data_IF_698918634270
#
_entry.id   IF_698918634270
#
_cell.length_a   1.000
_cell.length_b   1.000
_cell.length_c   1.000
_cell.angle_alpha   90.00
_cell.angle_beta   90.00
_cell.angle_gamma   90.00
#
_symmetry.space_group_name_H-M   'P 1'
#
loop_
_entity.id
_entity.type
_entity.pdbx_description
1 polymer ?
#
# COMPACT_ATOMS: atom_id res chain seq x y z
N UNK A 1 -4.83 -9.35 5.81
CA UNK A 1 -4.90 -10.77 6.20
C UNK A 1 -3.46 -11.22 6.42
N UNK A 2 -2.57 -11.15 6.89
CA UNK A 2 -1.00 -11.23 6.63
C UNK A 2 -0.99 -12.48 7.26
N UNK A 3 -1.01 -11.78 8.98
CA UNK A 3 -1.06 -12.55 10.12
C UNK A 3 -1.07 -14.39 10.05
N UNK A 4 -2.48 -14.85 9.35
CA UNK A 4 -2.71 -16.38 9.36
C UNK A 4 -1.68 -17.30 8.26
N UNK A 5 -1.01 -16.12 7.22
CA UNK A 5 -0.13 -17.04 5.88
C UNK A 5 0.80 -17.13 6.48
N UNK A 6 1.85 -16.10 7.35
CA UNK A 6 3.04 -16.16 8.06
C UNK A 6 2.88 -17.04 8.98
N UNK A 7 2.14 -17.28 9.76
CA UNK A 7 1.86 -18.50 10.92
C UNK A 7 1.76 -20.23 10.26
N UNK A 8 1.08 -19.99 9.03
CA UNK A 8 1.27 -21.45 8.16
C UNK A 8 2.28 -21.66 7.71
N UNK A 9 3.19 -20.60 6.76
CA UNK A 9 4.41 -20.43 6.43
C UNK A 9 5.53 -21.30 7.85
N UNK A 10 5.01 -20.33 8.77
CA UNK A 10 6.14 -20.59 9.87
C UNK A 10 5.94 -22.24 10.23
N UNK A 11 4.49 -22.67 10.55
CA UNK A 11 4.80 -24.23 10.88
C UNK A 11 4.66 -25.32 9.69
N UNK A 12 4.83 -24.75 8.75
CA UNK A 12 5.20 -25.61 7.39
C UNK A 12 6.54 -26.01 7.24
N UNK A 13 7.45 -25.16 7.74
CA UNK A 13 8.69 -24.75 7.21
C UNK A 13 9.36 -25.46 8.50
N UNK A 14 8.24 -25.49 9.43
CA UNK A 14 9.02 -26.31 10.82
C UNK A 14 8.29 -27.85 10.87
N UNK A 15 7.38 -28.42 10.19
CA UNK A 15 6.99 -29.30 9.83
C UNK A 15 7.91 -30.15 8.81
N UNK A 16 8.06 -29.16 7.91
CA UNK A 16 8.60 -29.73 5.94
C UNK A 16 10.47 -29.85 6.27
N UNK A 17 10.87 -29.25 7.33
CA UNK A 17 12.38 -29.03 7.98
C UNK A 17 13.09 -30.42 7.79
N UNK A 18 12.40 -30.80 9.14
CA UNK A 18 12.91 -32.27 9.79
C UNK A 18 12.65 -33.20 8.62
N UNK A 19 11.78 -33.72 7.89
CA UNK A 19 11.56 -35.01 7.25
C UNK A 19 12.42 -34.55 5.47
N UNK A 20 12.49 -33.22 5.17
CA UNK A 20 12.83 -33.57 4.09
C UNK A 20 14.94 -33.21 4.69
N UNK A 21 15.23 -32.97 5.46
CA UNK A 21 16.63 -33.55 5.97
C UNK A 21 17.03 -34.67 6.12
N UNK A 22 15.79 -35.22 6.68
CA UNK A 22 15.83 -36.40 6.52
C UNK A 22 16.12 -37.38 5.35
N UNK A 23 15.23 -37.06 4.98
CA UNK A 23 15.17 -37.62 3.31
C UNK A 23 16.35 -37.18 2.33
N UNK A 24 17.13 -36.06 2.85
CA UNK A 24 18.01 -35.49 1.84
C UNK A 24 19.18 -36.24 2.42
N UNK A 25 19.46 -36.79 3.51
CA UNK A 25 20.70 -37.24 4.35
C UNK A 25 20.38 -38.80 3.67
N UNK A 26 19.22 -39.51 3.66
CA UNK A 26 18.63 -40.78 3.44
C UNK A 26 19.23 -41.12 2.10
N UNK A 27 18.67 -40.50 1.14
CA UNK A 27 19.05 -40.36 -0.33
C UNK A 27 20.62 -39.95 -1.10
N UNK A 28 20.99 -39.28 -0.38
CA UNK A 28 22.47 -38.61 -0.79
C UNK A 28 23.36 -40.19 -0.32
N UNK A 29 23.15 -40.81 0.93
CA UNK A 29 23.63 -41.93 1.22
C UNK A 29 23.83 -43.04 0.68
N UNK A 30 22.45 -43.04 0.02
CA UNK A 30 22.15 -44.50 -0.86
C UNK A 30 22.16 -43.98 -2.37
N UNK A 31 22.24 -43.37 -3.16
CA UNK A 31 22.42 -42.93 -4.66
C UNK A 31 23.59 -41.92 -4.67
N UNK A 32 24.82 -42.13 -5.44
CA UNK A 32 25.96 -41.26 -5.67
C UNK A 32 25.68 -39.95 -6.33
N UNK A 33 24.71 -40.85 -7.87
CA UNK A 33 24.33 -39.43 -8.68
C UNK A 33 23.69 -38.30 -7.87
N UNK A 34 22.91 -38.63 -6.75
CA UNK A 34 21.94 -37.66 -6.16
C UNK A 34 22.99 -37.11 -4.93
N UNK A 35 24.14 -37.85 -4.67
CA UNK A 35 24.82 -36.91 -4.03
C UNK A 35 26.08 -36.34 -4.66
N UNK A 36 26.22 -36.29 -5.82
CA UNK A 36 26.70 -35.52 -6.37
C UNK A 36 26.04 -34.10 -7.05
N UNK A 37 24.84 -34.03 -7.35
CA UNK A 37 23.98 -33.24 -7.81
C UNK A 37 23.43 -32.08 -6.82
N UNK A 38 23.45 -32.77 -5.25
CA UNK A 38 23.30 -32.11 -3.81
C UNK A 38 24.83 -30.85 -3.64
N UNK A 39 25.77 -31.66 -4.30
CA UNK A 39 27.36 -31.09 -3.61
C UNK A 39 27.37 -30.19 -4.54
N UNK A 40 27.00 -30.52 -5.74
CA UNK A 40 26.64 -29.29 -6.96
C UNK A 40 25.75 -28.13 -6.80
N UNK A 41 24.86 -28.10 -6.46
CA UNK A 41 24.04 -27.33 -6.28
C UNK A 41 24.43 -26.36 -4.85
N UNK A 42 24.65 -26.82 -3.89
CA UNK A 42 25.42 -26.19 -2.68
C UNK A 42 26.60 -25.16 -3.05
N UNK A 43 27.32 -25.73 -4.00
CA UNK A 43 28.49 -25.19 -4.66
C UNK A 43 28.15 -24.10 -5.40
N UNK A 44 26.75 -24.67 -6.23
CA UNK A 44 26.93 -23.36 -7.22
C UNK A 44 26.13 -22.15 -6.51
N UNK A 45 25.53 -22.54 -5.70
CA UNK A 45 24.90 -21.50 -4.29
C UNK A 45 26.16 -20.76 -3.87
N UNK A 46 27.10 -21.55 -2.69
CA UNK A 46 28.11 -20.44 -2.47
C UNK A 46 28.94 -19.65 -3.53
N UNK A 47 29.22 -20.55 -4.83
CA UNK A 47 29.62 -19.32 -5.80
C UNK A 47 28.36 -18.06 -6.32
N UNK A 48 27.69 -18.16 -6.08
CA UNK A 48 26.63 -17.16 -6.24
C UNK A 48 26.44 -16.22 -5.58
N UNK A 49 26.33 -16.84 -4.57
CA UNK A 49 26.69 -16.00 -3.15
C UNK A 49 27.76 -15.40 -3.49
N UNK A 50 29.04 -15.91 -3.38
CA UNK A 50 30.42 -15.22 -3.44
C UNK A 50 30.87 -13.90 -4.87
N UNK A 51 30.01 -14.82 -5.82
CA UNK A 51 29.93 -13.65 -7.01
C UNK A 51 28.96 -12.64 -6.72
N UNK A 52 27.68 -12.50 -6.40
CA UNK A 52 26.89 -11.23 -6.16
C UNK A 52 27.50 -10.81 -5.32
N UNK A 53 28.23 -11.25 -3.92
CA UNK A 53 28.59 -10.27 -2.82
C UNK A 53 29.88 -9.40 -3.49
N UNK A 54 30.48 -10.20 -4.09
CA UNK A 54 31.86 -9.33 -5.77
C UNK A 54 31.43 -8.74 -6.46
N UNK A 55 30.48 -8.66 -6.98
CA UNK A 55 29.54 -7.20 -7.77
C UNK A 55 29.21 -6.39 -6.96
N UNK A 56 28.54 -6.40 -5.76
CA UNK A 56 28.22 -5.26 -4.97
C UNK A 56 29.22 -4.55 -4.08
N UNK A 57 30.36 -5.60 -4.10
CA UNK A 57 31.28 -4.78 -2.92
C UNK A 57 32.80 -4.51 -3.94
N UNK A 58 32.81 -4.88 -5.61
CA UNK A 58 33.21 -4.56 -6.58
C UNK A 58 35.10 -5.43 -6.26
N UNK A 59 35.34 -6.04 -5.15
CA UNK A 59 36.53 -6.68 -5.18
C UNK A 59 36.81 -8.22 -6.20
N UNK A 60 37.24 -8.17 -6.68
CA UNK A 60 37.90 -9.98 -7.34
C UNK A 60 38.63 -10.85 -6.17
N UNK A 61 38.25 -11.13 -5.33
CA UNK A 61 39.25 -12.39 -4.82
C UNK A 61 38.92 -13.54 -4.65
N UNK A 62 39.69 -13.90 -5.73
CA UNK A 62 39.13 -15.81 -6.05
C UNK A 62 39.89 -16.57 -5.07
N UNK A 63 38.44 -17.00 -4.68
CA UNK A 63 38.53 -17.97 -3.35
C UNK A 63 38.48 -19.29 -3.92
N UNK A 64 39.28 -20.40 -3.85
CA UNK A 64 39.52 -22.38 -4.15
C UNK A 64 38.52 -22.28 -3.12
N UNK A 65 37.59 -22.96 -3.98
CA UNK A 65 36.17 -23.45 -2.96
C UNK A 65 36.84 -24.66 -2.66
N UNK A 66 37.11 -24.96 -1.40
CA UNK A 66 37.06 -26.50 -1.00
C UNK A 66 36.05 -27.12 -1.23
N UNK A 67 36.07 -28.54 -1.50
CA UNK A 67 34.94 -29.71 -2.09
C UNK A 67 34.36 -29.34 -0.34
N UNK A 68 33.01 -29.69 0.13
CA UNK A 68 32.56 -29.48 0.99
C UNK A 68 32.24 -30.94 1.78
N UNK A 69 32.36 -30.81 2.32
CA UNK A 69 32.39 -32.29 3.54
C UNK A 69 30.97 -32.78 3.61
N UNK A 70 30.71 -34.17 2.88
CA UNK A 70 28.87 -34.86 2.86
C UNK A 70 28.08 -33.73 3.76
N UNK A 71 28.18 -34.06 5.25
CA UNK A 71 27.33 -33.45 5.97
C UNK A 71 26.87 -32.25 5.77
N UNK A 72 28.08 -30.49 5.58
CA UNK A 72 27.91 -29.52 5.32
C UNK A 72 27.36 -29.44 4.14
N UNK A 73 27.18 -30.18 3.01
CA UNK A 73 26.53 -29.86 1.60
C UNK A 73 24.91 -30.14 1.84
N UNK A 74 24.61 -31.41 2.65
CA UNK A 74 23.16 -31.73 3.02
C UNK A 74 22.79 -30.32 3.99
N UNK A 75 23.40 -30.16 4.69
CA UNK A 75 22.89 -28.89 5.63
C UNK A 75 22.42 -27.79 4.72
N UNK A 76 23.58 -27.30 3.98
CA UNK A 76 23.20 -26.46 2.81
C UNK A 76 22.41 -26.51 1.94
N UNK A 77 22.77 -27.57 1.09
CA UNK A 77 21.07 -27.68 0.44
C UNK A 77 19.47 -27.73 1.34
N UNK A 78 19.60 -28.25 2.11
CA UNK A 78 18.00 -28.28 3.30
C UNK A 78 18.44 -26.73 3.52
N UNK A 79 19.10 -26.06 4.17
CA UNK A 79 18.83 -24.65 4.49
C UNK A 79 18.35 -23.48 2.91
N UNK A 80 19.11 -23.97 1.91
CA UNK A 80 18.82 -23.21 0.32
C UNK A 80 17.04 -23.71 0.77
N UNK A 81 16.65 -25.05 0.65
CA UNK A 81 15.61 -25.78 0.46
C UNK A 81 14.68 -24.80 1.27
N UNK A 82 14.79 -24.82 2.54
CA UNK A 82 13.84 -24.18 3.14
C UNK A 82 13.53 -22.34 2.91
N UNK A 83 14.37 -21.85 2.84
CA UNK A 83 14.44 -20.65 2.53
C UNK A 83 13.56 -20.34 1.26
N UNK A 84 14.25 -21.31 -0.52
CA UNK A 84 13.20 -20.80 -1.08
C UNK A 84 11.69 -21.40 -0.72
N UNK A 85 11.51 -22.31 0.28
CA UNK A 85 9.85 -22.15 0.59
C UNK A 85 9.19 -21.36 0.85
N UNK A 86 10.19 -21.08 1.89
CA UNK A 86 9.40 -19.89 2.70
C UNK A 86 9.17 -18.47 1.75
N UNK A 87 10.41 -18.48 0.94
CA UNK A 87 10.11 -17.46 -0.63
C UNK A 87 8.82 -17.40 -1.31
N UNK A 88 9.03 -18.70 -1.59
CA UNK A 88 7.61 -19.37 -2.82
C UNK A 88 6.17 -19.31 -1.95
N UNK A 89 6.32 -19.04 -0.45
CA UNK A 89 5.05 -19.11 0.39
C UNK A 89 4.59 -17.50 0.41
N UNK A 90 5.77 -16.69 0.54
CA UNK A 90 5.35 -15.22 0.94
C UNK A 90 5.40 -14.68 -0.44
N UNK A 91 6.47 -14.95 -1.88
CA UNK A 91 5.38 -14.38 -3.04
C UNK A 91 4.48 -14.90 -3.35
N UNK A 92 3.94 -16.39 -3.40
CA UNK A 92 2.40 -16.74 -3.64
C UNK A 92 1.52 -15.96 -3.12
N UNK A 93 1.85 -15.44 -1.37
CA UNK A 93 0.96 -15.02 -0.75
C UNK A 93 0.29 -13.09 -1.33
N UNK A 94 1.64 -12.14 -1.98
CA UNK A 94 1.80 -11.38 -2.72
C UNK A 94 1.22 -11.47 -4.16
N UNK A 95 1.10 -12.29 -4.50
CA UNK A 95 0.44 -12.53 -6.06
C UNK A 95 -1.15 -13.15 -5.58
N UNK A 96 -0.89 -13.40 -4.74
CA UNK A 96 -2.91 -13.97 -4.66
C UNK A 96 -3.27 -12.73 -3.96
N UNK A 97 -2.89 -11.65 -3.08
CA UNK A 97 -3.28 -10.44 -2.65
C UNK A 97 -3.38 -10.06 -3.69
N UNK A 98 -2.95 -9.80 -4.88
CA UNK A 98 -2.63 -8.81 -6.08
C UNK A 98 -3.77 -9.06 -6.83
N UNK A 99 -3.74 -10.64 -7.05
CA UNK A 99 -5.20 -11.28 -8.04
C UNK A 99 -6.51 -10.75 -7.37
N UNK A 100 -6.59 -10.70 -6.03
CA UNK A 100 -7.30 -11.09 -5.34
C UNK A 100 -7.88 -9.30 -5.12
N UNK A 101 -6.80 -8.35 -4.85
CA UNK A 101 -7.22 -6.71 -4.61
C UNK A 101 -7.75 -6.11 -6.15
N UNK A 102 -6.79 -6.75 -7.27
CA UNK A 102 -7.66 -6.17 -8.69
C UNK A 102 -8.96 -6.07 -9.10
N UNK A 103 -9.78 -7.59 -8.74
CA UNK A 103 -11.16 -7.14 -8.57
C UNK A 103 -12.01 -6.30 -7.18
N UNK A 104 -11.55 -5.82 -6.48
CA UNK A 104 -11.90 -5.01 -5.00
C UNK A 104 -11.90 -3.24 -5.65
N UNK A 105 -10.68 -3.52 -6.45
CA UNK A 105 -9.95 -1.92 -6.65
C UNK A 105 -10.72 -1.27 -7.93
N UNK A 106 -11.08 -2.15 -9.13
CA UNK A 106 -11.78 -2.39 -10.18
C UNK A 106 -13.21 -1.59 -9.63
N UNK A 107 -13.92 -2.41 -8.49
CA UNK A 107 -14.72 -2.09 -8.19
C UNK A 107 -15.27 -0.37 -7.26
N UNK A 108 -13.96 0.22 -6.43
CA UNK A 108 -13.57 0.95 -5.52
C UNK A 108 -13.57 2.37 -7.21
N UNK A 109 -12.75 1.68 -7.92
CA UNK A 109 -13.05 2.91 -9.32
C UNK A 109 -13.94 3.01 -9.70
N UNK A 110 -14.83 2.20 -10.04
CA UNK A 110 -16.26 2.40 -10.58
C UNK A 110 -17.03 3.14 -9.72
N UNK A 111 -17.19 2.87 -8.22
CA UNK A 111 -17.54 3.53 -7.34
C UNK A 111 -17.28 5.16 -7.13
N UNK A 112 -16.04 5.33 -7.50
CA UNK A 112 -15.88 6.91 -7.55
C UNK A 112 -16.15 7.66 -8.46
N UNK A 113 -15.70 6.62 -9.80
CA UNK A 113 -16.95 7.51 -11.09
C UNK A 113 -17.98 8.08 -11.18
N UNK A 114 -18.85 7.04 -10.60
CA UNK A 114 -20.35 7.36 -10.08
C UNK A 114 -19.88 8.38 -9.35
N UNK A 115 -19.84 8.54 -8.31
CA UNK A 115 -19.58 9.89 -7.20
C UNK A 115 -19.41 10.92 -8.06
N UNK A 116 -18.14 11.15 -8.52
CA UNK A 116 -17.46 12.13 -9.75
C UNK A 116 -18.68 12.43 -10.83
N UNK A 117 -20.08 11.18 -11.74
CA UNK A 117 -20.70 12.23 -12.28
C UNK A 117 -21.88 12.64 -11.76
N UNK A 118 -21.94 11.94 -10.87
CA UNK A 118 -23.56 12.58 -9.80
C UNK A 118 -22.80 13.69 -9.33
N UNK A 119 -21.84 14.77 -8.99
CA UNK A 119 -21.95 15.84 -8.63
C UNK A 119 -21.56 16.77 -9.36
N UNK A 120 -21.02 16.13 -10.80
CA UNK A 120 -21.17 16.87 -12.03
C UNK A 120 -22.27 17.46 -12.51
N UNK A 121 -23.31 16.28 -12.40
CA UNK A 121 -24.97 16.69 -12.67
C UNK A 121 -25.89 17.29 -11.69
N UNK A 122 -24.93 17.59 -10.37
CA UNK A 122 -25.49 18.74 -9.46
C UNK A 122 -25.24 20.10 -9.84
N UNK A 123 -23.72 20.06 -10.39
CA UNK A 123 -23.12 21.44 -10.44
C UNK A 123 -23.81 21.86 -11.89
N UNK A 124 -24.31 21.11 -12.74
CA UNK A 124 -25.03 21.41 -14.18
C UNK A 124 -26.41 21.50 -13.85
N UNK A 125 -27.21 21.40 -12.61
CA UNK A 125 -28.47 21.58 -12.36
C UNK A 125 -28.44 22.96 -11.79
N UNK A 126 -27.51 22.72 -10.90
CA UNK A 126 -27.21 24.28 -10.14
C UNK A 126 -26.48 24.93 -11.27
N UNK A 127 -26.07 25.38 -11.98
CA UNK A 127 -25.93 26.31 -13.00
C UNK A 127 -27.08 26.14 -13.49
N UNK A 128 -28.30 25.85 -13.79
CA UNK A 128 -29.49 25.65 -15.10
C UNK A 128 -30.14 26.48 -13.83
N UNK A 129 -30.49 26.35 -12.59
CA UNK A 129 -31.02 26.91 -11.52
C UNK A 129 -30.78 28.45 -11.42
N UNK A 130 -29.77 28.62 -11.50
CA UNK A 130 -28.46 29.94 -11.00
C UNK A 130 -29.01 30.57 -12.45
N UNK A 131 -29.09 30.34 -13.50
CA UNK A 131 -29.23 31.04 -15.11
C UNK A 131 -30.76 31.15 -15.06
N UNK A 132 -31.36 30.35 -14.59
CA UNK A 132 -33.02 30.90 -14.28
C UNK A 132 -33.37 31.82 -13.47
N UNK A 133 -33.04 31.68 -12.27
CA UNK A 133 -32.74 32.52 -11.14
C UNK A 133 -32.73 34.39 -11.11
N UNK A 134 -31.43 34.44 -12.60
CA UNK A 134 -31.06 35.68 -13.15
C UNK A 134 -31.68 35.93 -13.99
N UNK A 135 -32.32 35.00 -15.09
CA UNK A 135 -33.65 35.45 -15.99
C UNK A 135 -34.64 35.99 -14.80
N UNK A 136 -35.30 35.86 -14.04
CA UNK A 136 -36.39 35.86 -13.07
C UNK A 136 -35.75 37.65 -12.77
N UNK A 137 -34.59 37.35 -11.91
CA UNK A 137 -34.17 38.62 -11.45
C UNK A 137 -34.15 39.60 -12.43
N UNK A 138 -33.44 39.62 -13.76
CA UNK A 138 -33.54 40.78 -14.78
C UNK A 138 -35.08 40.94 -15.22
N UNK A 139 -35.84 40.09 -15.23
CA UNK A 139 -37.49 40.70 -15.69
C UNK A 139 -37.86 41.14 -14.45
N UNK A 140 -38.03 41.01 -13.57
CA UNK A 140 -38.21 41.79 -12.24
C UNK A 140 -37.76 43.32 -11.89
N UNK A 141 -36.17 43.35 -12.35
CA UNK A 141 -36.01 44.46 -12.42
C UNK A 141 -36.15 45.39 -13.64
N UNK A 142 -36.69 44.69 -15.28
CA UNK A 142 -37.50 45.60 -15.78
C UNK A 142 -38.92 45.55 -15.45
N UNK A 143 -39.66 45.26 -15.06
CA UNK A 143 -40.97 45.54 -14.55
C UNK A 143 -40.55 46.76 -13.65
N UNK A 144 -39.70 46.60 -12.30
CA UNK A 144 -39.58 47.15 -11.89
C UNK A 144 -38.86 48.85 -12.29
N UNK A 145 -38.47 49.06 -13.18
CA UNK A 145 -37.49 50.35 -13.96
C UNK A 145 -36.83 50.71 -13.34
N UNK A 146 -36.13 50.22 -12.30
CA UNK A 146 -35.09 50.96 -11.56
C UNK A 146 -34.11 50.62 -11.48
N UNK A 147 -33.08 50.99 -12.38
CA UNK A 147 -31.84 50.66 -12.32
C UNK A 147 -31.37 51.87 -11.32
N UNK A 148 -30.96 51.84 -10.53
CA UNK A 148 -30.19 52.77 -9.41
C UNK A 148 -30.47 52.06 -7.71
N UNK A 149 -29.85 51.75 -7.15
CA UNK A 149 -29.64 51.62 -5.28
C UNK A 149 -30.91 52.36 -4.58
N UNK A 150 -31.90 51.26 -4.29
CA UNK A 150 -32.59 51.59 -3.00
C UNK A 150 -33.12 52.83 -2.84
N UNK A 151 -33.15 54.00 -3.11
CA UNK A 151 -33.36 55.57 -2.24
C UNK A 151 -34.45 55.61 -0.95
N UNK A 152 -35.08 54.86 -0.90
CA UNK A 152 -35.55 54.72 0.70
C UNK A 152 -36.38 54.09 1.61
N UNK A 153 -35.60 52.89 1.22
CA UNK A 153 -35.36 52.01 2.34
C UNK A 153 -34.25 51.82 2.78
N UNK A 154 -34.38 52.66 4.27
CA UNK A 154 -33.58 52.28 5.27
C UNK A 154 -34.27 52.88 6.23
N UNK A 155 -34.99 52.56 6.99
CA UNK A 155 -35.86 53.59 8.31
C UNK A 155 -34.84 53.79 9.61
N UNK A 156 -34.85 55.29 9.62
CA UNK A 156 -33.91 56.14 9.77
C UNK A 156 -34.47 55.89 11.99
N UNK A 157 -34.49 54.86 12.09
CA UNK A 157 -34.69 53.84 13.69
C UNK A 157 -33.33 53.10 13.89
N UNK A 158 -32.52 53.09 13.32
CA UNK A 158 -31.27 52.16 13.68
C UNK A 158 -30.15 53.24 14.03
N UNK A 159 -29.65 54.01 14.06
CA UNK A 159 -28.67 55.11 14.14
C UNK A 159 -28.57 55.82 15.60
N UNK A 160 -28.59 55.38 16.39
CA UNK A 160 -28.57 55.89 17.51
C UNK A 160 -28.63 55.24 18.87
N UNK A 161 -27.51 54.72 19.93
CA UNK A 161 -27.88 54.44 21.04
C UNK A 161 -27.28 52.97 21.01
N UNK A 162 -26.17 52.54 21.34
CA UNK A 162 -25.11 51.86 22.32
C UNK A 162 -23.54 51.66 21.92
N UNK A 163 -22.71 52.23 22.12
CA UNK A 163 -21.16 51.93 22.27
C UNK A 163 -21.23 50.90 23.72
N UNK A 164 -20.87 50.04 23.27
CA UNK A 164 -20.81 48.77 24.43
C UNK A 164 -19.44 48.16 23.75
N UNK A 165 -18.31 48.09 23.89
CA UNK A 165 -16.94 47.56 23.40
C UNK A 165 -17.28 46.09 23.94
N UNK A 166 -17.03 44.80 23.23
CA UNK A 166 -17.04 43.63 22.89
C UNK A 166 -15.27 43.35 23.84
N UNK A 167 -15.47 42.75 24.58
CA UNK A 167 -14.07 42.04 25.10
C UNK A 167 -13.04 41.13 24.34
N UNK A 168 -12.08 41.58 23.98
CA UNK A 168 -10.84 40.64 23.08
C UNK A 168 -10.82 39.24 23.77
N UNK A 169 -11.16 38.05 22.51
CA UNK A 169 -10.64 36.76 22.57
C UNK A 169 -9.55 36.38 23.44
N UNK A 170 -9.40 35.27 24.57
CA UNK A 170 -8.55 34.95 25.21
C UNK A 170 -8.09 34.37 24.39
N UNK A 171 -6.38 33.77 24.56
CA UNK A 171 -6.04 32.87 23.12
C UNK A 171 -6.53 31.15 23.90
N UNK A 172 -6.64 30.74 23.05
CA UNK A 172 -7.44 29.37 23.18
C UNK A 172 -6.49 28.52 23.25
N UNK A 173 -6.61 27.73 24.66
CA UNK A 173 -5.57 26.90 25.01
C UNK A 173 -5.14 25.86 24.36
N UNK A 174 -4.07 25.39 24.29
CA UNK A 174 -3.36 24.53 23.39
C UNK A 174 -3.58 22.89 24.02
N UNK A 175 -4.58 22.03 23.45
CA UNK A 175 -4.73 20.86 23.90
C UNK A 175 -3.71 20.08 24.41
N UNK A 176 -3.20 19.31 25.49
CA UNK A 176 -2.07 18.69 25.79
C UNK A 176 -2.25 17.69 24.40
N UNK A 177 -0.67 17.29 23.39
CA UNK A 177 -0.64 15.83 23.22
C UNK A 177 -0.33 14.81 24.60
N UNK A 178 -1.24 13.94 24.28
CA UNK A 178 -0.79 12.52 24.75
C UNK A 178 0.31 12.09 24.52
N UNK A 179 1.62 11.95 25.06
CA UNK A 179 2.76 10.89 24.86
C UNK A 179 3.67 11.14 25.81
#
# INVERSE_FOLDING_TARGET
MVLPLMKLGLLAFRTLSKPVANKLKRNAGIHPRFRGFIIDVAQANHRLATNMQRRLIGRATDIHIRPLNEEKAIQAATDLLGELFIFSVACGAIIFEVHRSGKSEARKEEARKKALEEIREKMEELEREKQMMKLRVAEVERVTGVGGGWPWVLPRAFTSGAAQAEPEPEPAAQQPTAA
#
